data_IF_019672276952
#
_entry.id   IF_019672276952
#
_cell.length_a   1.000
_cell.length_b   1.000
_cell.length_c   1.000
_cell.angle_alpha   90.00
_cell.angle_beta   90.00
_cell.angle_gamma   90.00
#
_symmetry.space_group_name_H-M   'P 1'
#
loop_
_entity.id
_entity.type
_entity.pdbx_description
1 polymer ?
#
# COMPACT_ATOMS: atom_id res chain seq x y z
N UNK A 1 -17.50 0.74 13.20
CA UNK A 1 -16.81 2.03 13.33
C UNK A 1 -18.35 2.78 13.11
N UNK A 2 -18.44 3.07 11.97
CA UNK A 2 -19.60 4.22 11.74
C UNK A 2 -20.95 3.55 12.48
N UNK A 3 -21.65 2.35 12.39
CA UNK A 3 -22.18 1.99 13.42
C UNK A 3 -22.39 1.81 15.14
N UNK A 4 -21.45 2.59 15.42
CA UNK A 4 -20.50 3.20 16.65
C UNK A 4 -20.48 4.43 17.06
N UNK A 5 -21.13 5.35 16.21
CA UNK A 5 -21.03 6.62 16.04
C UNK A 5 -19.96 7.50 15.92
N UNK A 6 -18.65 7.05 15.16
CA UNK A 6 -17.68 7.61 15.14
C UNK A 6 -17.57 7.85 13.55
N UNK A 7 -17.68 9.14 13.06
CA UNK A 7 -18.07 9.64 11.94
C UNK A 7 -17.00 10.66 11.48
N UNK A 8 -16.04 11.32 12.60
CA UNK A 8 -14.68 11.55 12.17
C UNK A 8 -13.28 10.60 11.92
N UNK A 9 -12.65 10.61 10.87
CA UNK A 9 -11.61 10.08 10.87
C UNK A 9 -11.57 8.58 10.70
N UNK A 10 -13.15 7.94 9.76
CA UNK A 10 -13.14 6.02 9.61
C UNK A 10 -12.55 5.94 8.62
N UNK A 11 -12.15 6.47 7.27
CA UNK A 11 -11.38 6.04 6.53
C UNK A 11 -10.06 6.26 6.91
N UNK A 12 -9.54 7.33 7.88
CA UNK A 12 -7.88 7.08 8.55
C UNK A 12 -7.69 6.01 9.52
N UNK A 13 -8.69 5.52 10.11
CA UNK A 13 -8.75 4.99 10.86
C UNK A 13 -8.64 3.01 9.99
N UNK A 14 -9.50 3.01 8.92
CA UNK A 14 -9.68 1.89 8.22
C UNK A 14 -8.10 1.77 7.36
N UNK A 15 -7.33 2.68 7.17
CA UNK A 15 -6.15 2.59 6.25
C UNK A 15 -5.16 2.57 6.57
N UNK A 16 -5.07 3.05 7.90
CA UNK A 16 -3.83 2.54 9.26
C UNK A 16 -4.10 1.30 9.85
N UNK A 17 -5.42 0.66 10.15
CA UNK A 17 -5.40 -0.69 10.69
C UNK A 17 -5.20 -1.22 8.74
N UNK A 18 -5.27 -1.32 7.99
CA UNK A 18 -5.25 -1.93 7.37
C UNK A 18 -3.79 -1.88 7.20
N UNK A 19 -3.02 -1.15 6.89
CA UNK A 19 -1.32 -0.93 6.56
C UNK A 19 -0.72 -1.94 7.71
N UNK A 20 -1.36 -2.10 9.28
CA UNK A 20 -1.01 -2.80 10.11
C UNK A 20 -1.13 -3.89 10.12
N UNK A 21 -2.28 -4.69 9.59
CA UNK A 21 -2.15 -6.05 9.57
C UNK A 21 -1.79 -6.91 8.01
N UNK A 22 -1.03 -5.77 7.63
CA UNK A 22 -0.23 -5.97 6.16
C UNK A 22 1.06 -6.32 6.57
N UNK A 23 1.59 -5.53 7.40
CA UNK A 23 2.85 -5.76 7.80
C UNK A 23 2.92 -7.18 8.13
N UNK A 24 2.23 -7.76 9.22
CA UNK A 24 2.21 -9.34 9.40
C UNK A 24 1.78 -10.11 8.01
N UNK A 25 1.01 -9.84 7.51
CA UNK A 25 0.61 -10.66 6.12
C UNK A 25 1.49 -10.92 4.68
N UNK A 26 2.21 -9.17 4.75
CA UNK A 26 3.53 -9.45 3.69
C UNK A 26 4.40 -9.76 4.03
N UNK A 27 5.05 -10.11 5.54
CA UNK A 27 5.70 -10.93 5.93
C UNK A 27 6.13 -12.16 6.08
N UNK A 28 4.80 -13.00 5.99
CA UNK A 28 4.38 -14.28 5.31
C UNK A 28 4.34 -14.36 4.13
N UNK A 29 3.68 -14.12 2.88
CA UNK A 29 4.47 -13.50 1.90
C UNK A 29 5.18 -13.49 1.28
N UNK A 30 5.98 -12.63 1.66
CA UNK A 30 7.79 -12.54 1.12
C UNK A 30 8.69 -13.60 1.87
N UNK A 31 7.98 -14.69 2.65
CA UNK A 31 8.76 -15.60 3.12
C UNK A 31 8.23 -16.79 2.34
N UNK A 32 7.28 -16.89 1.89
CA UNK A 32 6.89 -18.18 0.96
C UNK A 32 7.59 -17.77 -0.43
N UNK A 33 7.63 -16.51 -1.03
CA UNK A 33 8.13 -16.38 -2.26
C UNK A 33 9.50 -16.35 -2.54
N UNK A 34 9.91 -16.04 -1.37
CA UNK A 34 11.45 -15.79 -1.17
C UNK A 34 11.89 -17.32 -1.34
N UNK A 35 11.60 -18.61 -0.52
CA UNK A 35 12.21 -19.69 -0.53
C UNK A 35 11.47 -20.43 -1.78
N UNK A 36 10.70 -19.90 -2.59
CA UNK A 36 10.82 -20.55 -3.82
C UNK A 36 11.98 -19.74 -5.17
N UNK A 37 12.86 -18.75 -4.28
CA UNK A 37 12.99 -18.20 -5.29
C UNK A 37 12.78 -17.14 -6.95
N UNK A 38 11.78 -16.67 -6.26
CA UNK A 38 10.85 -16.16 -6.91
C UNK A 38 10.83 -14.47 -6.97
N UNK A 39 11.46 -13.83 -5.82
CA UNK A 39 11.52 -12.71 -5.52
C UNK A 39 13.02 -11.97 -6.32
N UNK A 40 12.69 -11.23 -7.35
CA UNK A 40 13.80 -10.26 -7.73
C UNK A 40 14.66 -8.79 -6.73
N UNK A 41 15.37 -9.46 -6.03
CA UNK A 41 15.84 -8.56 -4.95
C UNK A 41 16.65 -7.30 -5.24
N UNK A 42 16.48 -7.36 -6.69
CA UNK A 42 17.57 -6.25 -7.36
C UNK A 42 16.78 -5.14 -7.45
N UNK A 43 15.68 -5.62 -8.00
CA UNK A 43 14.14 -4.41 -7.49
C UNK A 43 13.78 -4.27 -6.54
N UNK A 44 13.63 -5.27 -6.02
CA UNK A 44 12.85 -4.75 -4.24
C UNK A 44 14.26 -3.33 -3.65
N UNK A 45 15.72 -3.45 -3.62
CA UNK A 45 16.53 -2.49 -3.49
C UNK A 45 15.91 -1.56 -3.88
N UNK A 46 15.90 -1.33 -5.33
CA UNK A 46 15.98 0.01 -5.54
C UNK A 46 14.78 0.98 -5.55
N UNK A 47 13.34 0.18 -5.73
CA UNK A 47 12.21 0.24 -5.39
C UNK A 47 11.99 0.72 -4.07
N UNK A 48 12.14 -0.06 -3.06
CA UNK A 48 11.81 0.21 -1.79
C UNK A 48 12.03 1.04 -1.04
N UNK A 49 13.18 1.98 -1.49
CA UNK A 49 13.33 3.50 -0.46
C UNK A 49 12.30 4.51 -0.66
N UNK A 50 12.50 4.41 -2.42
CA UNK A 50 11.44 5.32 -3.40
C UNK A 50 9.92 5.21 -2.31
N UNK A 51 9.79 4.20 -2.34
CA UNK A 51 8.04 3.14 -2.30
C UNK A 51 8.30 3.97 -0.65
N UNK A 52 9.07 3.45 -0.01
CA UNK A 52 9.15 4.20 1.76
C UNK A 52 8.43 5.38 1.89
N UNK A 53 9.51 6.90 1.61
CA UNK A 53 9.76 7.78 0.82
C UNK A 53 7.99 8.35 0.61
N UNK A 54 7.63 7.85 -0.73
CA UNK A 54 6.23 8.09 -1.81
C UNK A 54 5.03 7.76 -0.53
N UNK A 55 5.54 6.60 0.61
CA UNK A 55 4.06 5.75 1.37
C UNK A 55 4.48 6.64 2.43
N UNK A 56 5.38 7.72 3.39
CA UNK A 56 5.66 7.92 4.38
C UNK A 56 4.87 9.85 3.95
N UNK A 57 5.24 10.08 2.78
CA UNK A 57 4.65 11.71 2.21
C UNK A 57 3.73 11.31 2.06
N UNK A 58 2.86 10.25 1.20
CA UNK A 58 1.13 10.33 1.68
C UNK A 58 0.41 10.00 2.56
N UNK A 59 1.27 9.34 3.66
CA UNK A 59 0.38 9.12 4.77
C UNK A 59 0.41 10.66 5.86
N UNK A 60 1.34 11.37 5.25
CA UNK A 60 1.32 12.76 5.36
C UNK A 60 0.42 13.95 5.25
N UNK A 61 -0.09 13.18 3.61
CA UNK A 61 -0.78 14.01 3.12
C UNK A 61 -2.30 14.20 3.33
N UNK A 62 -2.29 12.39 3.13
CA UNK A 62 -3.59 11.61 3.79
C UNK A 62 -4.07 12.40 5.66
N UNK A 63 -3.43 12.70 6.00
CA UNK A 63 -3.39 12.92 7.57
C UNK A 63 -4.18 14.61 7.15
N UNK A 64 -4.07 15.75 6.35
CA UNK A 64 -4.96 16.74 6.52
C UNK A 64 -6.36 16.38 5.34
N UNK A 65 -6.14 15.49 4.83
CA UNK A 65 -7.69 14.97 3.74
C UNK A 65 -8.76 14.87 4.74
N UNK A 66 -9.74 15.55 4.36
CA UNK A 66 -11.07 14.70 5.55
C UNK A 66 -11.80 13.21 4.73
N UNK A 67 -11.61 12.67 5.34
CA UNK A 67 -12.25 11.63 5.42
C UNK A 67 -13.07 11.25 4.06
N UNK A 68 -13.58 11.61 3.93
CA UNK A 68 -14.67 12.09 2.10
C UNK A 68 -13.98 11.89 1.29
N UNK A 69 -13.20 12.76 1.08
CA UNK A 69 -12.54 12.50 0.07
C UNK A 69 -11.21 11.67 -0.49
N UNK A 70 -10.70 10.82 1.05
CA UNK A 70 -9.96 9.43 1.01
C UNK A 70 -10.57 8.83 0.30
N UNK A 71 -11.85 8.78 0.98
CA UNK A 71 -13.34 7.82 0.30
C UNK A 71 -13.46 7.35 -0.89
N UNK A 72 -14.11 8.99 -1.82
CA UNK A 72 -13.87 9.42 -2.83
C UNK A 72 -13.18 8.74 -3.92
N UNK A 73 -11.89 8.72 -3.31
CA UNK A 73 -10.16 8.31 -3.72
C UNK A 73 -10.30 6.77 -4.38
N UNK A 74 -10.64 6.16 -2.83
CA UNK A 74 -10.42 5.14 -3.28
C UNK A 74 -11.57 4.36 -3.68
N UNK A 75 -12.63 4.91 -4.15
CA UNK A 75 -13.41 4.36 -5.04
C UNK A 75 -13.50 4.07 -6.11
N UNK A 76 -12.91 5.93 -6.88
CA UNK A 76 -12.06 5.88 -8.18
C UNK A 76 -11.52 4.94 -8.18
N UNK A 77 -10.18 4.96 -7.40
CA UNK A 77 -8.84 4.06 -7.58
C UNK A 77 -9.40 2.61 -7.87
N UNK A 78 -10.58 2.11 -7.03
CA UNK A 78 -11.03 0.89 -7.09
C UNK A 78 -12.02 0.63 -8.68
N UNK A 79 -12.98 1.26 -8.97
CA UNK A 79 -13.15 1.59 -10.36
C UNK A 79 -12.64 1.34 -11.16
N UNK A 80 -11.01 1.88 -11.35
CA UNK A 80 -10.35 1.91 -12.44
C UNK A 80 -9.72 0.58 -12.48
N UNK A 81 -9.27 -0.27 -11.41
CA UNK A 81 -8.53 -1.68 -11.32
C UNK A 81 -9.56 -2.32 -11.59
N UNK A 82 -10.80 -2.11 -11.16
CA UNK A 82 -11.98 -3.32 -11.80
C UNK A 82 -11.99 -3.10 -13.83
N UNK A 83 -11.86 -1.80 -14.27
CA UNK A 83 -12.16 -1.52 -15.48
C UNK A 83 -10.67 -2.28 -16.00
N UNK A 84 -9.13 -1.56 -15.62
CA UNK A 84 -8.53 -2.59 -16.31
C UNK A 84 -8.26 -4.04 -16.20
N UNK A 85 -9.08 -4.61 -14.78
CA UNK A 85 -9.13 -6.17 -14.95
C UNK A 85 -10.40 -6.99 -15.93
N UNK A 86 -11.04 -6.06 -16.34
CA UNK A 86 -12.49 -5.95 -16.89
C UNK A 86 -12.29 -6.25 -18.66
N UNK A 87 -10.95 -5.33 -18.95
CA UNK A 87 -10.28 -4.92 -20.06
C UNK A 87 -8.92 -5.78 -20.43
N UNK A 88 -9.06 -6.19 -19.59
CA UNK A 88 -7.82 -7.73 -20.03
C UNK A 88 -6.68 -6.94 -20.87
N UNK A 89 -6.41 -5.90 -20.48
CA UNK A 89 -5.63 -5.46 -21.41
C UNK A 89 -3.95 -5.47 -20.73
N UNK A 90 -3.60 -6.52 -20.85
CA UNK A 90 -2.10 -6.77 -20.16
C UNK A 90 -1.29 -5.79 -20.83
N UNK A 91 -0.44 -5.04 -19.92
CA UNK A 91 0.23 -4.36 -20.68
C UNK A 91 1.76 -4.99 -21.12
N UNK A 92 1.41 -5.01 -22.49
CA UNK A 92 2.61 -5.53 -23.27
C UNK A 92 3.82 -4.84 -23.13
N UNK A 93 4.27 -6.10 -22.70
CA UNK A 93 6.03 -5.62 -22.41
C UNK A 93 6.59 -4.82 -23.22
N UNK A 94 6.93 -3.73 -23.95
CA UNK A 94 7.23 -2.43 -24.47
C UNK A 94 8.75 -1.99 -24.15
N UNK A 95 8.96 -2.06 -22.85
CA UNK A 95 9.85 -1.63 -22.08
C UNK A 95 10.93 -1.79 -21.40
N UNK A 96 12.42 -1.79 -21.56
CA UNK A 96 13.01 -1.66 -20.27
C UNK A 96 13.00 -1.53 -19.00
N UNK A 97 13.45 -2.11 -18.31
CA UNK A 97 13.16 -1.29 -16.78
C UNK A 97 14.00 -0.20 -16.68
N UNK A 98 13.17 1.16 -16.36
CA UNK A 98 14.05 2.24 -16.34
C UNK A 98 15.18 2.05 -15.74
N UNK A 99 15.92 3.10 -15.79
CA UNK A 99 17.43 3.58 -14.84
C UNK A 99 16.68 3.84 -13.84
N UNK A 100 17.61 3.91 -11.98
CA UNK A 100 17.36 3.96 -11.37
C UNK A 100 16.34 5.35 -10.73
N UNK A 101 16.65 6.79 -11.74
CA UNK A 101 15.60 7.34 -11.36
C UNK A 101 14.98 7.18 -11.57
N UNK A 102 13.90 6.88 -12.48
CA UNK A 102 12.85 6.15 -13.16
C UNK A 102 12.19 5.05 -12.75
N UNK A 103 12.87 4.47 -11.95
CA UNK A 103 12.60 3.17 -10.65
C UNK A 103 12.25 3.94 -9.61
N UNK A 104 12.38 5.08 -9.39
CA UNK A 104 12.42 5.88 -8.12
C UNK A 104 11.11 6.70 -8.09
N UNK A 105 10.96 7.11 -9.29
CA UNK A 105 9.48 8.16 -9.72
C UNK A 105 8.53 7.06 -9.25
N UNK A 106 8.84 6.34 -10.34
CA UNK A 106 7.51 4.90 -10.29
C UNK A 106 7.17 4.53 -8.86
N UNK A 107 8.69 4.19 -8.24
CA UNK A 107 8.15 3.81 -6.95
C UNK A 107 7.71 4.81 -5.91
N UNK A 108 8.20 5.87 -6.04
CA UNK A 108 7.65 6.93 -5.12
C UNK A 108 5.99 7.38 -5.43
N UNK A 109 5.84 7.28 -6.35
CA UNK A 109 4.48 7.27 -6.95
C UNK A 109 3.82 5.97 -6.64
N UNK A 110 4.13 5.39 -6.62
CA UNK A 110 3.75 3.92 -6.21
C UNK A 110 3.13 3.80 -4.58
N UNK A 111 4.23 4.34 -4.11
CA UNK A 111 4.32 4.32 -2.61
C UNK A 111 3.16 5.23 -2.25
N UNK A 112 2.78 6.67 -2.59
CA UNK A 112 1.83 8.09 -2.39
C UNK A 112 0.80 7.21 -2.51
N UNK A 113 -0.28 6.53 -3.90
CA UNK A 113 -1.16 6.17 -3.88
C UNK A 113 -1.61 4.94 -2.89
N UNK A 114 -0.68 4.18 -2.75
CA UNK A 114 -0.62 2.76 -1.86
C UNK A 114 -0.99 3.50 -0.42
N UNK A 115 -0.60 4.80 0.28
CA UNK A 115 -0.91 5.07 1.23
C UNK A 115 -2.28 5.32 1.15
N UNK A 116 -2.88 6.18 0.05
CA UNK A 116 -4.78 6.49 0.30
C UNK A 116 -5.36 5.52 -0.18
N UNK A 117 -5.13 4.23 -0.51
CA UNK A 117 -5.78 3.03 -0.82
C UNK A 117 -5.44 1.71 0.25
N UNK A 118 -4.52 2.43 0.87
CA UNK A 118 -4.34 1.08 2.21
C UNK A 118 -4.29 -0.26 1.19
N UNK A 119 -3.46 -0.45 0.25
CA UNK A 119 -3.46 -1.64 -0.22
C UNK A 119 -1.97 -1.72 -0.57
N UNK A 120 -0.67 -2.42 0.02
CA UNK A 120 0.40 -2.63 -0.04
C UNK A 120 1.26 -2.63 -1.86
N UNK A 121 0.45 -1.80 -2.92
CA UNK A 121 1.04 -1.17 -3.94
C UNK A 121 1.17 -2.59 -5.02
N UNK A 122 0.45 -3.89 -4.46
CA UNK A 122 0.64 -4.82 -5.24
C UNK A 122 -0.26 -4.47 -6.42
N UNK A 123 -1.37 -4.13 -6.82
CA UNK A 123 -2.36 -3.82 -7.81
C UNK A 123 -1.83 -2.95 -9.32
N UNK A 124 -0.45 -2.01 -8.34
CA UNK A 124 0.58 -0.68 -9.60
C UNK A 124 1.74 -1.29 -9.95
N UNK A 125 2.59 -2.12 -8.57
CA UNK A 125 3.61 -2.36 -9.20
C UNK A 125 3.46 -3.76 -10.08
N UNK A 126 2.59 -4.57 -10.00
CA UNK A 126 2.87 -5.85 -10.82
C UNK A 126 2.74 -5.24 -12.21
N UNK A 127 1.36 -4.88 -12.72
CA UNK A 127 1.56 -4.32 -13.95
C UNK A 127 2.42 -3.09 -14.68
N UNK A 128 3.00 -2.43 -13.47
CA UNK A 128 4.68 -1.93 -13.92
C UNK A 128 5.63 -2.62 -14.23
N UNK A 129 5.91 -4.11 -13.43
CA UNK A 129 6.83 -4.76 -13.62
C UNK A 129 6.72 -5.38 -14.74
N UNK A 130 5.34 -6.01 -15.29
CA UNK A 130 4.85 -6.50 -16.48
C UNK A 130 5.10 -5.62 -17.76
N UNK A 131 4.58 -4.43 -17.78
CA UNK A 131 4.91 -3.73 -18.78
C UNK A 131 6.37 -3.73 -19.35
N UNK A 132 7.32 -3.67 -17.69
CA UNK A 132 9.05 -3.53 -17.87
C UNK A 132 9.58 -4.95 -18.25
N UNK A 133 8.39 -5.94 -19.17
CA UNK A 133 9.00 -7.21 -19.79
C UNK A 133 9.77 -8.52 -18.32
N UNK A 134 9.14 -8.03 -17.00
CA UNK A 134 9.32 -9.07 -15.87
C UNK A 134 7.85 -10.43 -16.08
N UNK A 135 8.79 -11.37 -16.06
CA UNK A 135 7.29 -12.14 -15.79
C UNK A 135 6.46 -12.39 -14.97
N UNK A 136 5.34 -12.38 -15.58
CA UNK A 136 4.10 -11.98 -14.11
C UNK A 136 4.42 -12.68 -12.97
N UNK A 137 4.98 -14.11 -13.06
CA UNK A 137 5.11 -15.37 -11.51
C UNK A 137 6.30 -14.59 -10.68
N UNK A 138 7.03 -13.44 -11.00
CA UNK A 138 8.15 -13.24 -10.49
C UNK A 138 7.89 -11.67 -10.44
N UNK A 139 6.97 -10.94 -11.05
CA UNK A 139 6.36 -9.41 -10.68
C UNK A 139 5.64 -9.87 -9.50
N UNK A 140 5.13 -10.60 -9.65
CA UNK A 140 3.88 -10.83 -8.31
C UNK A 140 5.10 -11.19 -7.34
N UNK A 141 5.70 -12.26 -6.78
CA UNK A 141 6.12 -12.81 -6.04
C UNK A 141 7.29 -11.17 -5.33
N UNK A 142 7.91 -10.40 -6.48
CA UNK A 142 8.82 -9.00 -5.85
C UNK A 142 8.02 -7.92 -5.58
N UNK A 143 6.59 -7.92 -6.31
CA UNK A 143 6.18 -6.81 -5.74
C UNK A 143 5.31 -7.35 -4.08
N UNK A 144 5.20 -8.75 -3.88
CA UNK A 144 4.67 -9.01 -2.47
C UNK A 144 5.74 -8.59 -1.46
N UNK A 145 7.37 -8.83 -2.03
CA UNK A 145 8.36 -8.04 -1.30
C UNK A 145 8.16 -6.66 -0.97
N UNK A 146 7.92 -5.81 -2.12
CA UNK A 146 7.69 -4.12 -1.87
C UNK A 146 6.65 -3.63 -1.11
N UNK A 147 5.09 -5.09 -1.07
CA UNK A 147 4.61 -4.78 0.16
C UNK A 147 4.70 -4.35 1.16
N UNK A 148 5.98 -5.34 2.28
CA UNK A 148 6.44 -4.85 3.52
C UNK A 148 7.08 -3.72 3.52
N UNK A 149 8.07 -3.29 2.75
CA UNK A 149 8.28 -1.91 2.93
C UNK A 149 7.35 -0.78 3.25
N UNK A 150 6.14 -0.67 2.46
CA UNK A 150 4.73 -0.06 2.43
C UNK A 150 4.30 -0.08 3.45
N UNK A 151 3.55 -1.35 4.04
CA UNK A 151 2.95 -1.65 4.86
C UNK A 151 3.69 -0.98 6.10
N UNK A 152 4.82 -0.97 6.34
CA UNK A 152 5.97 -0.74 7.68
C UNK A 152 5.66 0.87 7.54
N UNK A 153 5.95 1.45 6.57
CA UNK A 153 6.31 2.87 6.69
C UNK A 153 5.02 3.39 6.33
N UNK A 154 3.84 2.90 6.04
CA UNK A 154 2.74 3.33 5.97
C UNK A 154 1.82 3.52 7.06
N UNK A 155 1.86 2.15 8.11
CA UNK A 155 1.43 2.05 9.23
C UNK A 155 2.17 2.79 10.41
N UNK A 156 3.19 3.22 10.14
CA UNK A 156 4.41 3.88 10.91
C UNK A 156 3.69 5.39 10.46
N UNK A 157 3.25 5.63 9.20
CA UNK A 157 3.16 7.31 9.34
C UNK A 157 1.63 7.41 9.92
N UNK A 158 0.84 6.70 9.46
CA UNK A 158 -0.52 6.79 10.36
C UNK A 158 -0.73 6.96 11.79
N UNK A 159 -0.10 5.74 12.67
CA UNK A 159 0.24 6.20 13.56
C UNK A 159 0.61 7.57 14.00
N UNK A 160 1.69 7.48 13.90
CA UNK A 160 1.99 9.06 14.27
C UNK A 160 1.22 9.87 13.95
N UNK A 161 0.95 10.47 12.64
CA UNK A 161 -0.29 11.34 12.25
C UNK A 161 -1.38 11.18 12.80
N UNK A 162 -2.01 10.41 13.35
CA UNK A 162 -3.22 9.98 14.58
C UNK A 162 -2.63 9.86 16.11
N UNK A 163 -1.16 10.23 16.33
CA UNK A 163 -1.21 9.69 17.84
C UNK A 163 -1.78 11.21 18.32
N UNK A 164 -1.80 12.37 17.91
CA UNK A 164 -2.54 13.57 18.39
C UNK A 164 -4.31 14.05 18.40
N UNK A 165 -4.57 13.12 17.55
CA UNK A 165 -5.67 13.42 16.71
C UNK A 165 -7.19 13.30 17.26
N UNK A 166 -7.76 14.58 17.81
CA UNK A 166 -8.85 14.44 18.78
C UNK A 166 -10.21 13.11 17.98
N UNK A 167 -11.19 12.61 18.94
CA UNK A 167 -11.93 11.88 18.95
C UNK A 167 -11.76 10.66 18.33
N UNK A 168 -10.59 10.24 18.37
CA UNK A 168 -10.41 8.53 18.33
C UNK A 168 -11.32 7.43 19.03
N UNK A 169 -11.71 6.03 18.43
CA UNK A 169 -12.11 5.62 19.54
C UNK A 169 -11.22 4.87 20.43
N UNK A 170 -12.17 4.83 21.78
CA UNK A 170 -11.00 3.78 22.79
C UNK A 170 -10.24 2.42 21.96
N UNK A 171 -9.37 2.14 22.96
CA UNK A 171 -8.27 1.24 21.49
C UNK A 171 -7.47 1.35 20.72
N UNK A 172 -7.21 2.75 20.00
CA UNK A 172 -6.29 3.03 19.05
C UNK A 172 -5.25 3.52 19.31
N UNK A 173 -4.77 3.34 18.93
CA UNK A 173 -3.54 3.91 18.61
C UNK A 173 -3.02 4.69 17.37
N UNK A 174 -2.87 6.00 17.88
CA UNK A 174 -2.62 6.95 16.72
C UNK A 174 -4.01 6.38 15.56
N UNK A 175 -3.87 6.38 14.04
CA UNK A 175 -4.97 5.91 13.26
C UNK A 175 -4.90 4.32 13.06
N UNK A 176 -4.40 3.90 14.28
CA UNK A 176 -4.87 2.04 13.98
C UNK A 176 -5.71 1.88 15.16
N UNK A 177 -6.80 1.07 14.67
CA UNK A 177 -7.90 0.61 15.51
C UNK A 177 -7.28 -0.45 16.24
N UNK A 178 -7.00 -0.99 17.59
CA UNK A 178 -6.61 -2.48 17.75
C UNK A 178 -7.19 -3.69 17.95
N UNK A 179 -8.47 -3.55 17.93
CA UNK A 179 -9.54 -4.51 18.34
C UNK A 179 -9.65 -5.11 16.91
N UNK A 180 -9.75 -4.04 15.70
CA UNK A 180 -9.66 -4.39 15.09
C UNK A 180 -8.23 -4.77 13.92
N UNK A 181 -7.24 -4.70 14.39
CA UNK A 181 -5.54 -5.44 14.07
C UNK A 181 -5.46 -7.00 14.74
N UNK A 182 -6.34 -6.95 16.10
CA UNK A 182 -6.42 -8.35 16.84
C UNK A 182 -7.49 -9.10 15.65
N UNK A 183 -8.63 -8.64 15.47
CA UNK A 183 -9.52 -9.62 14.94
C UNK A 183 -9.06 -9.69 13.35
N UNK A 184 -8.20 -9.32 12.67
CA UNK A 184 -7.79 -9.74 11.55
C UNK A 184 -6.30 -9.85 11.54
N UNK A 185 -5.74 -10.33 12.23
CA UNK A 185 -4.32 -11.10 12.42
C UNK A 185 -4.60 -12.40 12.81
N UNK A 186 -5.87 -12.78 13.77
CA UNK A 186 -6.27 -14.36 14.29
C UNK A 186 -6.87 -14.82 13.12
#
# INVERSE_FOLDING_TARGET
LEASGFHTHVQHLALGTSLAVMVFTSMSSVRAHHLRGAVDWSIVRRMAPWMVIGTLAGTQVAGYLPSRELKWFFVVYAYAVAAQMLLDKKPKGTRTLPQTAGMGVAGGLIGLVSSFVGIGGGSMSVPFMVWCQIAVPRAIATSAALGWPIAVSGASGYLIRGWQAPGLPPWSAGFIYLPGLITLCV
#
